data_IF_960079945047
#
_entry.id   IF_960079945047
#
_cell.length_a   1.000
_cell.length_b   1.000
_cell.length_c   1.000
_cell.angle_alpha   90.00
_cell.angle_beta   90.00
_cell.angle_gamma   90.00
#
_symmetry.space_group_name_H-M   'P 1'
#
loop_
_entity.id
_entity.type
_entity.pdbx_description
1 polymer ?
#
# COMPACT_ATOMS: atom_id res chain seq x y z
N UNK A 1 -14.11 11.02 -12.75
CA UNK A 1 -13.17 11.10 -13.40
C UNK A 1 -13.41 10.97 -14.74
N UNK A 2 -12.32 11.82 -15.27
CA UNK A 2 -12.42 11.54 -16.99
C UNK A 2 -11.56 10.59 -17.30
N UNK A 3 -11.55 9.65 -18.40
CA UNK A 3 -11.00 8.77 -18.73
C UNK A 3 -9.55 9.39 -19.48
N UNK A 4 -8.99 10.35 -19.44
CA UNK A 4 -8.05 11.07 -19.58
C UNK A 4 -6.96 11.74 -18.39
N UNK A 5 -7.73 11.19 -17.10
CA UNK A 5 -6.82 11.93 -15.86
C UNK A 5 -6.13 10.42 -15.52
N UNK A 6 -4.70 10.75 -16.13
CA UNK A 6 -3.56 9.76 -16.06
C UNK A 6 -2.90 10.05 -14.35
N UNK A 7 -3.34 10.59 -13.73
CA UNK A 7 -3.12 10.66 -12.12
C UNK A 7 -4.24 10.09 -11.46
N UNK A 8 -5.48 9.80 -11.88
CA UNK A 8 -6.34 9.11 -10.89
C UNK A 8 -5.89 8.30 -9.74
N UNK A 9 -4.56 7.45 -10.27
CA UNK A 9 -4.53 6.79 -9.18
C UNK A 9 -2.98 6.83 -8.29
N UNK A 10 -2.61 7.98 -8.91
CA UNK A 10 -1.34 8.37 -7.90
C UNK A 10 -1.50 8.71 -6.64
N UNK A 11 -0.76 8.00 -5.79
CA UNK A 11 -1.35 8.54 -4.02
C UNK A 11 -1.75 9.56 -3.56
N UNK A 12 -0.81 10.56 -4.39
CA UNK A 12 -0.81 12.01 -3.57
C UNK A 12 -2.24 12.63 -4.09
N UNK A 13 -2.68 12.16 -5.16
CA UNK A 13 -4.25 12.75 -5.72
C UNK A 13 -5.54 12.17 -5.47
N UNK A 14 -5.42 10.73 -5.15
CA UNK A 14 -6.52 9.64 -4.82
C UNK A 14 -5.99 8.77 -4.07
N UNK A 15 -6.43 9.19 -2.57
CA UNK A 15 -5.68 8.33 -1.13
C UNK A 15 -6.78 7.07 -1.12
N UNK A 16 -6.02 6.05 -0.98
CA UNK A 16 -7.64 4.49 -0.85
C UNK A 16 -7.26 4.23 -2.61
N UNK A 17 -6.93 4.93 -3.94
CA UNK A 17 -7.13 4.61 -5.27
C UNK A 17 -5.62 3.75 -5.93
N UNK A 18 -4.92 4.02 -5.10
CA UNK A 18 -3.57 3.44 -6.11
C UNK A 18 -3.69 1.93 -5.82
N UNK A 19 -3.60 1.11 -7.14
CA UNK A 19 -3.27 -0.21 -6.68
C UNK A 19 -2.13 -0.91 -5.87
N UNK A 20 -3.06 -2.01 -4.67
CA UNK A 20 -1.68 -2.41 -4.18
C UNK A 20 -1.64 -3.92 -5.01
N UNK A 21 -0.83 -4.26 -5.52
CA UNK A 21 -0.23 -5.68 -5.95
C UNK A 21 -0.17 -6.84 -5.08
N UNK A 22 0.88 -6.51 -3.63
CA UNK A 22 0.34 -8.06 -3.12
C UNK A 22 0.00 -6.91 -1.73
N UNK A 23 -0.24 -7.01 -0.73
CA UNK A 23 -0.39 -7.07 0.29
C UNK A 23 0.67 -7.12 1.68
N UNK A 24 1.85 -8.25 1.13
CA UNK A 24 3.12 -8.21 1.67
C UNK A 24 4.10 -7.45 0.50
N UNK A 25 3.82 -6.81 -0.37
CA UNK A 25 4.62 -6.14 -1.22
C UNK A 25 5.27 -7.21 -2.38
N UNK A 26 5.18 -6.64 -3.82
CA UNK A 26 5.97 -7.29 -4.54
C UNK A 26 7.79 -7.35 -4.80
N UNK A 27 8.19 -8.18 -4.76
CA UNK A 27 9.74 -7.83 -5.32
C UNK A 27 9.77 -7.25 -6.54
N UNK A 28 10.59 -6.09 -6.30
CA UNK A 28 11.31 -5.17 -7.33
C UNK A 28 9.84 -4.04 -7.87
N UNK A 29 8.91 -4.36 -6.68
CA UNK A 29 7.85 -3.50 -6.63
C UNK A 29 7.07 -3.09 -8.04
N UNK A 30 6.76 -4.10 -8.97
CA UNK A 30 6.54 -4.56 -10.28
C UNK A 30 6.51 -5.62 -10.78
N UNK A 31 5.31 -6.08 -11.69
CA UNK A 31 5.62 -7.54 -12.39
C UNK A 31 7.10 -7.55 -13.55
N UNK A 32 7.21 -6.79 -13.55
CA UNK A 32 8.56 -7.08 -14.70
C UNK A 32 9.45 -5.64 -14.17
N UNK A 33 10.77 -5.96 -14.96
CA UNK A 33 11.39 -4.57 -14.36
C UNK A 33 11.02 -3.35 -15.26
N UNK A 34 11.42 -2.25 -14.76
CA UNK A 34 10.70 -0.64 -15.78
C UNK A 34 11.75 -0.11 -15.62
N UNK A 35 12.31 0.66 -16.83
CA UNK A 35 13.48 1.54 -17.04
C UNK A 35 13.70 2.54 -15.88
N UNK A 36 14.77 2.23 -15.28
CA UNK A 36 14.71 2.91 -13.96
C UNK A 36 16.43 3.18 -13.74
N UNK A 37 17.00 4.15 -13.00
CA UNK A 37 18.63 3.81 -12.45
C UNK A 37 18.58 2.57 -11.91
N UNK A 38 18.07 2.02 -11.46
CA UNK A 38 18.10 0.72 -10.52
C UNK A 38 16.85 -0.88 -11.09
N UNK A 39 17.85 -1.51 -10.60
CA UNK A 39 17.20 -2.91 -10.70
C UNK A 39 17.07 -4.00 -9.72
N UNK A 40 15.98 -4.43 -9.45
CA UNK A 40 15.91 -5.79 -8.40
C UNK A 40 16.98 -6.70 -9.11
N UNK A 41 18.08 -7.21 -7.72
CA UNK A 41 18.70 -8.31 -7.65
C UNK A 41 18.34 -9.62 -7.65
N UNK A 42 18.02 -10.30 -8.48
CA UNK A 42 17.72 -11.44 -8.03
C UNK A 42 18.62 -12.70 -7.04
N UNK A 43 17.70 -12.76 -5.46
CA UNK A 43 18.49 -13.65 -5.03
C UNK A 43 17.47 -15.11 -4.73
N UNK A 44 19.04 -15.89 -3.85
CA UNK A 44 17.93 -17.09 -3.49
C UNK A 44 16.97 -17.30 -3.06
N UNK A 45 16.22 -16.34 -2.11
CA UNK A 45 15.04 -16.36 -1.70
C UNK A 45 13.64 -15.70 -2.60
N UNK A 46 13.93 -14.69 -3.83
CA UNK A 46 12.98 -13.63 -4.20
C UNK A 46 13.45 -12.92 -5.86
N UNK A 47 12.70 -13.09 -6.79
CA UNK A 47 12.91 -12.72 -8.10
C UNK A 47 12.49 -11.43 -8.06
N UNK A 48 12.26 -10.40 -9.17
CA UNK A 48 11.65 -9.47 -10.09
C UNK A 48 9.88 -9.98 -9.92
N UNK A 49 8.93 -9.50 -9.66
CA UNK A 49 7.62 -9.92 -9.44
C UNK A 49 6.91 -10.82 -9.02
N UNK A 50 7.74 -11.26 -7.54
CA UNK A 50 7.71 -12.43 -6.74
C UNK A 50 6.73 -11.51 -5.71
N UNK A 51 5.23 -12.22 -5.49
CA UNK A 51 4.65 -11.89 -4.87
C UNK A 51 4.90 -12.38 -3.22
N UNK A 52 4.86 -11.26 -2.07
CA UNK A 52 5.97 -11.19 -0.60
C UNK A 52 4.60 -12.11 -0.53
N UNK A 53 3.18 -12.33 -0.06
CA UNK A 53 2.20 -13.00 0.50
C UNK A 53 2.47 -14.65 0.23
N UNK A 54 3.36 -14.86 -0.87
CA UNK A 54 3.20 -16.08 -1.37
C UNK A 54 4.89 -17.05 -1.32
N UNK A 55 5.93 -15.94 -1.49
CA UNK A 55 6.90 -16.36 -1.01
C UNK A 55 7.82 -16.32 0.32
N UNK A 56 6.92 -15.08 1.78
CA UNK A 56 7.20 -14.81 2.57
C UNK A 56 7.08 -15.83 3.88
N UNK A 57 7.63 -16.37 4.61
CA UNK A 57 7.48 -17.58 5.37
C UNK A 57 6.27 -16.84 6.26
N UNK A 58 5.10 -17.20 7.02
CA UNK A 58 4.32 -16.58 8.05
C UNK A 58 5.36 -15.80 8.90
N UNK A 59 5.54 -14.37 9.50
CA UNK A 59 6.12 -14.06 10.80
C UNK A 59 5.28 -14.77 11.97
N UNK A 60 6.43 -15.62 13.06
CA UNK A 60 6.00 -15.92 14.30
C UNK A 60 5.87 -14.99 15.46
N UNK A 61 4.63 -13.94 15.01
CA UNK A 61 4.52 -12.88 15.88
C UNK A 61 3.48 -13.36 16.54
N UNK A 62 2.61 -14.36 16.91
CA UNK A 62 1.72 -15.29 17.82
C UNK A 62 -0.20 -13.88 17.90
N UNK A 63 0.64 -13.01 16.34
CA UNK A 63 -1.00 -12.11 16.49
C UNK A 63 -1.70 -12.93 15.93
N UNK A 64 -3.28 -12.61 16.41
CA UNK A 64 -4.33 -13.28 16.25
C UNK A 64 -5.53 -12.25 15.47
N UNK A 65 -5.46 -11.95 13.87
CA UNK A 65 -6.29 -10.89 13.73
C UNK A 65 -7.56 -11.14 14.05
N UNK A 66 -8.85 -10.19 14.66
CA UNK A 66 -9.90 -10.32 15.11
C UNK A 66 -10.71 -9.59 13.51
N UNK A 67 -11.53 -10.02 12.96
CA UNK A 67 -12.20 -9.28 11.79
C UNK A 67 -13.36 -8.18 12.79
N UNK A 68 -12.83 -6.52 11.89
CA UNK A 68 -13.47 -5.48 12.77
C UNK A 68 -12.75 -5.03 13.71
N UNK A 69 -11.93 -5.50 14.44
CA UNK A 69 -10.94 -4.69 15.24
C UNK A 69 -10.17 -4.20 15.13
N UNK A 70 -9.66 -3.05 16.22
CA UNK A 70 -8.82 -1.78 15.87
C UNK A 70 -7.30 -2.28 16.07
N UNK A 71 -6.75 -2.15 15.49
CA UNK A 71 -5.05 -2.70 15.50
C UNK A 71 -4.28 -1.09 15.20
N UNK A 72 -3.23 -1.37 15.95
CA UNK A 72 -1.89 -0.16 15.54
C UNK A 72 -1.11 -0.36 14.61
N UNK A 73 -0.67 -0.19 13.63
CA UNK A 73 -0.69 0.05 12.50
C UNK A 73 0.87 0.69 12.84
N UNK A 74 2.08 -0.08 12.68
CA UNK A 74 3.77 1.36 12.38
C UNK A 74 4.06 1.21 11.09
N UNK A 75 4.62 2.37 10.54
CA UNK A 75 5.04 2.37 9.30
C UNK A 75 6.27 3.30 9.35
N UNK A 76 7.32 2.97 8.60
CA UNK A 76 8.38 3.90 8.07
C UNK A 76 8.83 4.38 6.90
N UNK A 77 9.15 5.50 6.60
CA UNK A 77 9.62 5.78 5.30
C UNK A 77 11.44 6.19 5.38
N UNK A 78 11.85 5.26 3.95
CA UNK A 78 12.73 5.96 3.66
C UNK A 78 13.32 7.20 2.89
N UNK A 79 12.59 6.89 1.88
CA UNK A 79 12.52 8.16 0.87
C UNK A 79 10.82 7.99 0.63
N UNK A 80 10.59 9.29 0.67
CA UNK A 80 9.12 9.56 0.18
C UNK A 80 9.03 10.14 -1.30
N UNK A 81 8.41 9.70 -2.31
CA UNK A 81 8.11 10.12 -3.39
C UNK A 81 7.00 11.18 -3.74
N UNK A 82 6.14 11.80 -2.40
CA UNK A 82 4.96 11.93 -2.37
C UNK A 82 3.73 11.45 -2.51
N UNK A 83 3.10 11.50 -1.74
CA UNK A 83 1.77 10.44 -1.19
C UNK A 83 1.58 10.68 0.57
N UNK A 84 0.88 9.51 0.73
CA UNK A 84 0.48 9.24 1.74
C UNK A 84 0.59 7.62 2.37
N UNK A 85 1.05 6.61 3.68
CA UNK A 85 0.17 6.00 3.97
C UNK A 85 -1.08 5.55 4.23
N UNK A 86 -1.43 4.29 3.77
CA UNK A 86 -2.78 4.38 3.81
C UNK A 86 -2.83 2.22 3.94
N UNK A 87 -3.42 1.87 5.06
CA UNK A 87 -3.91 0.31 5.29
C UNK A 87 -5.32 -0.07 4.83
N UNK A 88 -5.00 -0.99 3.31
CA UNK A 88 -6.25 -1.64 2.58
C UNK A 88 -7.10 -2.33 3.43
N UNK A 89 -6.96 -2.32 4.39
CA UNK A 89 -7.50 -3.53 5.59
C UNK A 89 -8.57 -2.68 6.46
N UNK A 90 -8.13 -1.19 6.84
CA UNK A 90 -8.98 0.20 7.23
C UNK A 90 -10.53 -0.34 6.29
N UNK A 91 -11.45 -0.22 7.17
CA UNK A 91 -12.45 0.28 6.52
C UNK A 91 -12.53 1.59 6.07
N UNK A 92 -13.11 1.56 4.90
CA UNK A 92 -12.81 3.15 4.52
C UNK A 92 -14.49 3.85 5.82
N UNK A 93 -13.91 4.88 6.42
CA UNK A 93 -14.77 5.72 6.99
C UNK A 93 -15.54 6.61 5.86
N UNK A 94 -16.81 6.23 5.67
CA UNK A 94 -18.22 6.87 4.37
C UNK A 94 -17.24 8.34 4.93
N UNK A 95 -16.64 8.74 3.65
CA UNK A 95 -16.65 10.17 3.66
C UNK A 95 -18.06 11.10 2.97
N UNK A 96 -18.82 11.11 4.43
CA UNK A 96 -19.92 11.63 4.44
C UNK A 96 -19.72 12.94 4.70
N UNK A 97 -20.00 13.87 3.21
CA UNK A 97 -19.35 15.38 3.31
C UNK A 97 -20.74 15.58 4.51
N UNK A 98 -20.71 16.19 5.61
CA UNK A 98 -21.25 16.82 6.51
C UNK A 98 -20.50 17.42 7.40
N UNK A 99 -20.86 18.70 7.69
CA UNK A 99 -20.90 19.70 8.48
C UNK A 99 -19.70 19.62 9.28
N UNK A 100 -19.00 20.37 8.80
CA UNK A 100 -18.11 21.79 10.22
C UNK A 100 -19.22 22.22 10.83
N UNK A 101 -18.99 21.69 12.25
CA UNK A 101 -19.70 22.01 13.32
C UNK A 101 -18.27 22.65 14.01
N UNK A 102 -18.84 23.99 14.92
CA UNK A 102 -17.55 24.85 15.18
C UNK A 102 -17.78 24.87 16.71
N UNK A 103 -16.75 24.20 17.59
CA UNK A 103 -16.49 25.43 19.28
C UNK A 103 -17.52 24.28 20.43
N UNK A 104 -16.92 24.95 21.76
CA UNK A 104 -16.09 26.09 21.97
C UNK A 104 -14.46 25.90 21.88
#
# INVERSE_FOLDING_TARGET
MSSSDLYQHNPWRAPGNAPVYDPCGMAGGSPTWVKTGLSFIDTKFARQGDNGSMMLPPRPTGIVWVAGAEAEAKWTMRANHGGGCMSPLAQPISLIPNFLHISP
#
